data_IF_334148174367
#
_entry.id   IF_334148174367
#
_cell.length_a   1.000
_cell.length_b   1.000
_cell.length_c   1.000
_cell.angle_alpha   90.00
_cell.angle_beta   90.00
_cell.angle_gamma   90.00
#
_symmetry.space_group_name_H-M   'P 1'
#
loop_
_entity.id
_entity.type
_entity.pdbx_description
1 polymer ?
#
# COMPACT_ATOMS: atom_id res chain seq x y z
N UNK A 1 -32.09 58.82 -18.82
CA UNK A 1 -31.77 58.67 -17.84
C UNK A 1 -31.21 56.37 -17.74
N UNK A 2 -30.38 55.71 -17.65
CA UNK A 2 -30.31 54.47 -18.19
C UNK A 2 -30.41 53.39 -16.64
N UNK A 3 -31.05 52.76 -16.19
CA UNK A 3 -30.81 52.29 -15.22
C UNK A 3 -30.39 50.69 -15.57
N UNK A 4 -29.44 50.14 -15.00
CA UNK A 4 -28.85 49.27 -15.56
C UNK A 4 -29.08 47.95 -14.22
N UNK A 5 -30.15 47.26 -14.88
CA UNK A 5 -30.32 45.81 -13.81
C UNK A 5 -29.14 44.39 -14.09
N UNK A 6 -28.24 44.88 -12.56
CA UNK A 6 -27.24 44.08 -12.19
C UNK A 6 -27.75 42.41 -11.71
N UNK A 7 -27.78 41.61 -12.70
CA UNK A 7 -28.63 40.04 -12.49
C UNK A 7 -26.83 39.61 -11.56
N UNK A 8 -27.13 38.98 -10.32
CA UNK A 8 -26.44 38.16 -9.89
C UNK A 8 -26.31 36.72 -9.82
N UNK A 9 -25.32 36.44 -10.28
CA UNK A 9 -25.59 34.85 -10.71
C UNK A 9 -25.21 33.81 -8.80
N UNK A 10 -25.65 33.30 -8.88
CA UNK A 10 -25.41 32.33 -7.86
C UNK A 10 -24.67 31.12 -8.10
N UNK A 11 -23.32 31.00 -7.88
CA UNK A 11 -22.58 30.01 -7.87
C UNK A 11 -22.80 29.07 -6.55
N UNK A 12 -24.05 27.93 -6.86
CA UNK A 12 -23.64 26.61 -6.29
C UNK A 12 -22.29 26.27 -5.62
N UNK A 13 -21.11 26.31 -4.78
CA UNK A 13 -20.40 25.43 -4.47
C UNK A 13 -20.72 23.96 -4.22
N UNK A 14 -20.36 23.38 -4.78
CA UNK A 14 -20.68 21.82 -4.78
C UNK A 14 -19.66 21.85 -3.32
N UNK A 15 -19.79 21.26 -2.34
CA UNK A 15 -18.91 21.09 -1.23
C UNK A 15 -18.51 19.25 -1.44
N UNK A 16 -17.19 19.46 -1.55
CA UNK A 16 -16.36 18.00 -1.59
C UNK A 16 -16.14 17.93 0.08
N UNK A 17 -16.89 17.06 0.30
CA UNK A 17 -16.81 15.71 0.65
C UNK A 17 -15.82 15.28 1.50
N UNK A 18 -14.51 16.04 2.12
CA UNK A 18 -13.32 15.10 2.30
C UNK A 18 -13.30 14.27 3.66
N UNK A 19 -13.54 13.35 3.61
CA UNK A 19 -13.64 12.43 4.97
C UNK A 19 -12.27 12.78 5.95
N UNK A 20 -12.52 13.46 7.13
CA UNK A 20 -11.32 14.01 8.05
C UNK A 20 -10.91 13.13 8.78
N UNK A 21 -10.17 12.23 8.92
CA UNK A 21 -9.51 11.22 9.94
C UNK A 21 -9.02 11.80 11.01
N UNK A 22 -9.46 12.19 12.12
CA UNK A 22 -9.17 12.36 13.34
C UNK A 22 -8.34 11.11 14.26
N UNK A 23 -7.19 10.68 13.95
CA UNK A 23 -6.44 9.79 14.47
C UNK A 23 -5.56 10.51 15.65
N UNK A 24 -5.85 9.68 16.78
CA UNK A 24 -5.86 10.39 18.11
C UNK A 24 -3.60 10.28 18.15
N UNK A 25 -3.06 11.00 18.11
CA UNK A 25 -1.54 10.85 18.47
C UNK A 25 -1.37 10.38 19.23
N UNK A 26 -0.96 9.01 19.63
CA UNK A 26 -0.09 8.29 20.57
C UNK A 26 0.82 9.62 21.40
N UNK A 27 0.55 9.74 22.72
CA UNK A 27 0.07 11.58 23.22
C UNK A 27 1.17 12.10 23.01
N UNK A 28 1.25 13.65 22.23
CA UNK A 28 2.58 14.29 21.93
C UNK A 28 3.93 13.96 22.84
N UNK A 29 4.26 13.01 21.78
CA UNK A 29 5.74 12.00 22.14
C UNK A 29 6.54 12.34 20.66
N UNK A 30 7.54 13.11 20.92
CA UNK A 30 8.44 13.24 19.69
C UNK A 30 8.88 12.14 19.54
N UNK A 31 7.93 11.68 18.06
CA UNK A 31 8.73 9.82 17.83
C UNK A 31 7.55 8.63 18.05
N UNK A 32 6.39 9.04 18.02
CA UNK A 32 5.59 7.64 17.61
C UNK A 32 5.89 6.81 17.39
N UNK A 33 5.75 5.10 17.52
CA UNK A 33 6.14 3.98 17.26
C UNK A 33 5.10 3.18 16.86
N UNK A 34 5.03 2.10 15.73
CA UNK A 34 3.82 1.41 15.60
C UNK A 34 4.35 0.01 15.03
N UNK A 35 3.70 -1.02 14.90
CA UNK A 35 3.55 -2.14 14.31
C UNK A 35 3.26 -2.12 13.22
N UNK A 36 3.05 -2.68 11.88
CA UNK A 36 2.65 -3.00 10.56
C UNK A 36 2.18 -4.02 10.25
N UNK A 37 1.59 -4.35 8.55
CA UNK A 37 1.02 -5.80 8.23
C UNK A 37 1.43 -5.57 7.11
N UNK A 38 1.31 -6.90 6.35
CA UNK A 38 1.14 -6.73 4.69
C UNK A 38 0.08 -6.32 4.26
N UNK A 39 -0.03 -5.74 2.80
CA UNK A 39 -1.38 -5.46 2.30
C UNK A 39 -1.48 -6.28 1.69
N UNK A 40 -1.16 -6.99 0.94
CA UNK A 40 -1.56 -8.42 0.04
C UNK A 40 -1.14 -9.50 0.21
N UNK A 41 -1.21 -10.27 1.85
CA UNK A 41 -0.34 -11.38 2.11
C UNK A 41 -0.61 -12.82 1.50
N UNK A 42 -1.99 -12.91 0.83
CA UNK A 42 -2.48 -14.53 0.31
C UNK A 42 -2.14 -14.14 -1.40
N UNK A 43 -1.32 -13.35 -2.07
CA UNK A 43 -0.98 -13.19 -3.34
C UNK A 43 0.59 -13.77 -3.23
N UNK A 44 0.45 -14.97 -4.70
CA UNK A 44 1.55 -15.35 -4.19
C UNK A 44 2.95 -14.50 -5.52
N UNK A 45 3.48 -14.44 -3.91
CA UNK A 45 5.00 -14.04 -4.47
C UNK A 45 5.98 -14.95 -5.29
N UNK A 46 5.94 -16.51 -4.55
CA UNK A 46 7.05 -16.92 -5.65
C UNK A 46 7.29 -17.48 -6.76
N UNK A 47 5.63 -16.57 -7.29
CA UNK A 47 5.69 -17.03 -9.11
C UNK A 47 6.71 -16.16 -9.35
N UNK A 48 7.01 -15.14 -9.18
CA UNK A 48 7.78 -14.29 -10.51
C UNK A 48 9.23 -14.66 -10.44
N UNK A 49 9.65 -14.44 -9.14
CA UNK A 49 10.68 -15.65 -8.64
C UNK A 49 11.53 -16.73 -9.40
N UNK A 50 10.24 -17.93 -9.10
CA UNK A 50 10.35 -19.17 -8.92
C UNK A 50 10.28 -19.38 -10.97
N UNK A 51 10.18 -18.09 -11.84
CA UNK A 51 10.38 -18.30 -13.23
C UNK A 51 11.95 -17.55 -13.78
N UNK A 52 12.63 -16.94 -12.29
CA UNK A 52 13.64 -16.51 -12.56
C UNK A 52 14.86 -17.00 -12.48
N UNK A 53 14.13 -18.29 -11.62
CA UNK A 53 15.36 -19.41 -10.57
C UNK A 53 16.37 -18.94 -9.28
N UNK A 54 16.16 -17.55 -9.09
CA UNK A 54 17.02 -16.56 -8.03
C UNK A 54 16.66 -17.27 -6.51
N UNK A 55 17.43 -17.15 -5.60
CA UNK A 55 16.80 -17.68 -4.55
C UNK A 55 15.80 -16.84 -3.56
N UNK A 56 14.86 -17.64 -3.11
CA UNK A 56 13.70 -16.80 -2.45
C UNK A 56 14.29 -16.14 -1.49
N UNK A 57 14.03 -14.92 -1.60
CA UNK A 57 13.86 -13.54 -0.65
C UNK A 57 12.62 -13.39 0.34
N UNK A 58 12.69 -13.00 1.53
CA UNK A 58 11.18 -12.68 2.21
C UNK A 58 11.75 -11.41 2.93
N UNK A 59 10.53 -10.59 2.95
CA UNK A 59 10.72 -9.34 3.89
C UNK A 59 9.79 -9.12 4.97
N UNK A 60 10.14 -8.55 5.69
CA UNK A 60 9.09 -8.38 7.21
C UNK A 60 9.38 -6.81 7.60
N UNK A 61 8.15 -6.22 8.04
CA UNK A 61 8.32 -4.88 8.59
C UNK A 61 8.58 -5.08 10.12
N UNK A 62 9.95 -4.46 10.44
CA UNK A 62 10.22 -4.78 12.17
C UNK A 62 9.89 -3.54 13.13
N UNK A 63 10.20 -2.48 12.43
CA UNK A 63 9.25 -1.02 12.84
C UNK A 63 9.07 0.26 12.08
N UNK A 64 7.74 0.83 12.59
CA UNK A 64 7.61 1.66 11.83
C UNK A 64 7.95 2.63 13.23
N UNK A 65 8.56 4.03 12.74
CA UNK A 65 8.22 5.57 13.60
C UNK A 65 8.02 6.52 12.42
N UNK A 66 6.91 6.98 12.75
CA UNK A 66 6.20 8.30 12.29
C UNK A 66 7.04 9.52 12.96
N UNK A 67 7.71 10.50 11.86
CA UNK A 67 8.28 11.74 12.08
C UNK A 67 7.29 13.36 11.90
N UNK A 68 6.79 13.08 11.03
CA UNK A 68 6.01 14.14 11.24
C UNK A 68 5.08 14.32 9.81
N UNK A 69 3.65 14.55 9.50
CA UNK A 69 3.12 14.60 8.38
C UNK A 69 2.61 13.44 7.61
N UNK A 70 3.17 12.92 6.53
CA UNK A 70 3.14 11.75 5.80
C UNK A 70 4.98 11.09 6.10
N UNK A 71 5.43 11.49 6.65
CA UNK A 71 7.08 11.00 6.89
C UNK A 71 7.34 9.77 7.89
N UNK A 72 8.12 9.00 7.58
CA UNK A 72 7.87 7.23 8.68
C UNK A 72 9.27 7.47 8.20
N UNK A 73 10.06 7.01 9.29
CA UNK A 73 11.34 5.75 9.22
C UNK A 73 10.50 4.22 9.60
N UNK A 74 11.08 3.68 8.31
CA UNK A 74 10.38 1.95 8.46
C UNK A 74 12.04 1.01 8.62
N UNK A 75 11.95 0.30 9.19
CA UNK A 75 12.41 -1.18 9.32
C UNK A 75 12.23 -1.89 8.42
N UNK A 76 12.76 -2.53 7.62
CA UNK A 76 12.52 -3.82 6.86
C UNK A 76 13.74 -4.80 7.22
N UNK A 77 13.37 -6.18 7.44
CA UNK A 77 14.31 -7.08 7.43
C UNK A 77 14.22 -7.75 6.11
N UNK A 78 14.95 -8.28 5.09
CA UNK A 78 15.15 -8.83 4.44
C UNK A 78 15.96 -10.11 4.10
N UNK A 79 15.44 -11.31 4.16
CA UNK A 79 16.11 -12.49 4.83
C UNK A 79 15.82 -14.16 3.19
N UNK A 80 16.62 -14.78 3.52
CA UNK A 80 16.51 -15.98 2.38
C UNK A 80 16.78 -17.55 3.06
N UNK A 81 16.16 -18.68 3.02
CA UNK A 81 16.62 -19.46 3.80
C UNK A 81 18.06 -20.18 2.46
N UNK A 82 18.66 -19.38 1.34
CA UNK A 82 19.73 -19.51 1.02
C UNK A 82 20.68 -18.39 1.27
N UNK A 83 21.57 -19.23 1.92
CA UNK A 83 22.86 -18.34 2.85
C UNK A 83 24.47 -17.97 1.48
N UNK A 84 24.08 -16.95 1.35
CA UNK A 84 25.19 -16.05 0.69
C UNK A 84 26.22 -15.56 1.05
N UNK A 85 27.56 -15.61 1.21
CA UNK A 85 28.34 -14.55 1.66
C UNK A 85 28.28 -13.38 1.19
N UNK A 86 28.82 -12.01 1.70
CA UNK A 86 28.86 -10.67 1.78
C UNK A 86 30.04 -10.64 0.49
N UNK A 87 30.99 -11.63 0.45
CA UNK A 87 31.92 -12.06 -0.40
C UNK A 87 32.06 -12.37 -1.70
N UNK A 88 30.82 -12.88 -2.15
CA UNK A 88 29.54 -13.34 -3.24
C UNK A 88 29.03 -11.91 -3.87
N UNK A 89 28.79 -10.95 -2.59
CA UNK A 89 28.02 -9.63 -3.24
C UNK A 89 29.04 -8.64 -3.79
N UNK A 90 28.49 -8.07 -5.07
CA UNK A 90 29.06 -6.83 -5.20
C UNK A 90 28.22 -5.44 -4.95
N UNK A 91 27.37 -5.53 -5.22
CA UNK A 91 26.16 -4.32 -4.66
C UNK A 91 24.75 -4.94 -3.66
N UNK A 92 24.41 -4.16 -2.79
CA UNK A 92 22.72 -4.37 -2.83
C UNK A 92 22.17 -2.74 -2.57
N UNK A 93 21.12 -2.11 -2.88
CA UNK A 93 20.67 -0.96 -2.87
C UNK A 93 19.29 -1.31 -2.97
N UNK A 94 18.49 -0.24 -2.46
CA UNK A 94 16.95 -0.03 -2.18
C UNK A 94 17.29 1.42 -3.08
N UNK A 95 16.01 1.16 -4.55
CA UNK A 95 15.73 2.16 -5.45
C UNK A 95 14.48 2.08 -5.51
N UNK A 96 13.79 3.17 -5.82
CA UNK A 96 12.79 4.08 -6.80
C UNK A 96 11.65 4.11 -5.03
N UNK A 97 12.49 4.29 -3.95
CA UNK A 97 11.83 4.53 -2.89
C UNK A 97 10.88 6.38 -3.34
N UNK A 98 10.00 6.89 -2.77
CA UNK A 98 9.51 7.79 -2.46
C UNK A 98 9.29 8.58 -1.00
N UNK A 99 10.74 9.51 -0.73
CA UNK A 99 11.63 9.47 -0.21
C UNK A 99 11.90 11.36 -0.11
N UNK A 100 11.82 11.68 1.60
CA UNK A 100 12.30 13.02 1.83
C UNK A 100 14.46 12.73 1.20
N UNK A 101 14.91 11.71 1.28
CA UNK A 101 16.32 11.89 1.23
C UNK A 101 16.77 11.26 0.08
N UNK A 102 15.75 11.04 -1.18
CA UNK A 102 16.09 10.80 -2.27
C UNK A 102 15.89 9.16 -2.45
N UNK A 103 16.03 8.75 -3.84
CA UNK A 103 15.10 7.27 -4.42
C UNK A 103 16.03 6.60 -4.07
N UNK A 104 17.01 6.75 -3.69
CA UNK A 104 18.04 5.33 -3.66
C UNK A 104 19.01 5.21 -2.46
N UNK A 105 19.02 4.12 -1.41
CA UNK A 105 19.72 3.96 -0.16
C UNK A 105 20.73 2.41 -0.76
N UNK A 106 21.72 2.93 -0.78
CA UNK A 106 23.30 2.32 -1.01
C UNK A 106 23.05 0.96 0.93
N UNK A 107 23.13 -0.13 0.17
CA UNK A 107 23.04 -0.53 1.36
C UNK A 107 24.56 -1.57 1.41
N UNK A 108 25.13 -1.81 0.47
CA UNK A 108 26.49 -2.25 0.22
C UNK A 108 27.04 -2.07 -1.16
N UNK A 109 28.21 -1.10 -0.99
CA UNK A 109 28.69 -1.39 -2.87
C UNK A 109 30.33 -1.50 -2.59
N UNK A 110 30.93 -2.39 -2.82
CA UNK A 110 32.31 -2.85 -3.09
C UNK A 110 33.25 -1.37 -3.88
N UNK A 111 32.60 -0.49 -4.96
CA UNK A 111 33.31 0.96 -5.93
C UNK A 111 33.19 1.89 -5.01
N UNK A 112 31.69 2.31 -4.21
CA UNK A 112 31.38 3.23 -3.56
C UNK A 112 32.32 3.10 -1.61
N UNK A 113 32.68 1.87 -1.61
CA UNK A 113 32.82 1.53 -0.23
C UNK A 113 31.66 1.68 0.72
N UNK A 114 30.51 1.44 0.39
CA UNK A 114 29.72 1.04 1.29
C UNK A 114 29.28 0.24 2.05
N UNK A 115 29.25 -0.13 3.38
CA UNK A 115 29.37 -1.34 3.91
C UNK A 115 28.48 -1.46 5.25
N UNK A 116 26.93 -1.11 4.98
CA UNK A 116 25.85 -0.73 6.07
C UNK A 116 25.33 -2.37 6.43
N UNK A 117 25.28 -3.28 5.74
CA UNK A 117 25.14 -4.80 5.95
C UNK A 117 26.28 -5.71 5.99
N UNK A 118 26.03 -6.64 6.92
CA UNK A 118 27.01 -8.01 6.67
C UNK A 118 26.85 -8.85 6.14
N UNK A 119 25.17 -9.40 5.96
CA UNK A 119 25.23 -10.71 5.22
C UNK A 119 24.42 -10.31 4.30
N UNK A 120 23.88 -10.29 2.91
CA UNK A 120 23.34 -9.80 1.71
C UNK A 120 21.66 -10.63 1.40
N UNK A 121 21.99 -11.50 2.80
CA UNK A 121 21.02 -12.81 2.80
C UNK A 121 19.94 -12.62 4.01
N UNK A 122 20.60 -12.13 4.93
CA UNK A 122 19.91 -11.27 6.18
C UNK A 122 20.21 -9.89 6.35
N UNK A 123 19.26 -9.00 6.39
CA UNK A 123 19.87 -7.91 7.13
C UNK A 123 18.37 -7.13 7.25
N UNK A 124 18.93 -5.92 7.75
CA UNK A 124 17.66 -4.66 8.02
C UNK A 124 18.04 -3.75 7.68
N UNK A 125 17.46 -3.05 6.96
CA UNK A 125 17.77 -1.35 6.23
C UNK A 125 16.61 -0.37 6.97
N UNK A 126 17.27 0.70 7.67
CA UNK A 126 16.08 1.40 8.40
C UNK A 126 16.24 2.52 7.00
N UNK A 127 15.34 3.48 6.29
CA UNK A 127 14.96 4.59 5.80
C UNK A 127 13.77 5.51 5.76
N UNK A 128 13.89 6.73 5.29
CA UNK A 128 12.84 7.62 5.70
C UNK A 128 11.55 7.71 4.16
N UNK A 129 10.70 7.80 4.11
CA UNK A 129 9.42 7.52 3.03
C UNK A 129 8.53 8.45 3.44
N UNK A 130 8.23 8.82 2.07
CA UNK A 130 6.43 9.42 2.03
C UNK A 130 5.62 8.36 2.27
N UNK A 131 4.34 8.25 2.93
CA UNK A 131 4.03 6.97 3.06
C UNK A 131 2.60 7.51 2.26
N UNK A 132 2.27 6.66 1.56
CA UNK A 132 0.91 6.71 0.91
C UNK A 132 -0.60 6.71 1.55
N UNK A 133 -1.34 7.75 1.90
CA UNK A 133 -2.11 7.46 3.01
C UNK A 133 -3.06 7.54 2.24
N UNK A 134 -4.05 6.52 2.76
CA UNK A 134 -5.55 6.50 2.55
C UNK A 134 -6.39 6.19 3.50
N UNK A 135 -7.00 7.24 4.00
CA UNK A 135 -8.04 7.56 5.71
C UNK A 135 -7.11 7.12 6.36
N UNK A 136 -7.54 6.24 7.00
CA UNK A 136 -6.41 5.71 8.76
C UNK A 136 -4.94 5.03 8.44
N UNK A 137 -4.90 4.49 6.90
CA UNK A 137 -3.69 3.36 6.76
C UNK A 137 -2.47 4.65 6.06
N UNK A 138 -2.06 3.71 6.66
CA UNK A 138 -0.76 4.46 5.41
C UNK A 138 0.47 3.05 4.94
N UNK A 139 0.73 3.61 3.93
CA UNK A 139 1.56 1.86 3.14
C UNK A 139 3.06 2.75 2.47
N UNK A 140 3.79 1.61 2.67
CA UNK A 140 5.12 1.99 2.00
C UNK A 140 5.10 2.67 0.76
N UNK A 141 4.25 2.80 -0.25
CA UNK A 141 4.59 2.58 -1.74
C UNK A 141 5.01 1.28 -2.09
N UNK A 142 5.44 1.69 -4.07
CA UNK A 142 6.36 0.80 -4.17
C UNK A 142 7.50 1.24 -4.62
N UNK A 143 8.81 0.38 -4.24
CA UNK A 143 9.78 0.36 -4.43
C UNK A 143 10.75 -0.90 -4.99
N UNK A 144 11.74 -0.75 -5.22
CA UNK A 144 12.57 -2.11 -5.52
C UNK A 144 13.88 -2.15 -4.93
N UNK A 145 14.41 -3.75 -4.40
CA UNK A 145 15.84 -3.86 -3.97
C UNK A 145 16.56 -4.39 -5.06
N UNK A 146 17.65 -3.49 -5.38
CA UNK A 146 18.39 -4.49 -6.50
C UNK A 146 20.00 -5.06 -5.66
N UNK A 147 19.97 -6.63 -6.49
CA UNK A 147 21.11 -7.07 -6.09
C UNK A 147 21.84 -7.16 -7.14
N UNK A 148 23.47 -7.21 -7.04
CA UNK A 148 24.62 -7.66 -8.23
C UNK A 148 25.46 -8.37 -7.17
N UNK A 149 25.37 -9.98 -7.34
CA UNK A 149 26.33 -10.84 -7.16
C UNK A 149 27.47 -11.12 -8.61
N UNK A 150 28.36 -11.27 -7.96
CA UNK A 150 29.59 -12.17 -8.71
C UNK A 150 30.11 -10.68 -10.14
N UNK A 151 30.15 -9.53 -9.71
CA UNK A 151 30.57 -8.64 -10.38
C UNK A 151 31.83 -8.54 -10.28
N UNK A 152 32.75 -8.33 -11.18
CA UNK A 152 33.98 -7.79 -11.37
C UNK A 152 34.95 -8.58 -10.16
N UNK A 153 35.47 -7.84 -8.61
CA UNK A 153 36.25 -8.44 -8.36
C UNK A 153 35.84 -9.67 -7.01
N UNK A 154 34.40 -10.11 -7.05
CA UNK A 154 33.62 -10.89 -6.80
C UNK A 154 33.41 -12.17 -7.96
N UNK A 155 33.69 -11.97 -9.12
CA UNK A 155 33.39 -12.80 -10.21
C UNK A 155 34.40 -14.42 -9.71
N UNK A 156 35.43 -14.07 -9.06
CA UNK A 156 36.34 -15.03 -8.88
C UNK A 156 36.42 -16.03 -7.99
N UNK A 157 35.01 -15.68 -6.65
CA UNK A 157 34.47 -16.61 -5.96
C UNK A 157 34.45 -17.97 -5.89
N UNK A 158 34.51 -19.38 -5.28
CA UNK A 158 34.70 -20.34 -5.40
C UNK A 158 33.02 -20.65 -5.68
N UNK A 159 32.33 -19.66 -4.95
CA UNK A 159 30.52 -19.70 -5.35
C UNK A 159 30.04 -18.99 -6.51
N UNK A 160 31.37 -17.92 -7.40
CA UNK A 160 30.20 -17.10 -8.24
C UNK A 160 30.80 -17.93 -9.70
N UNK A 161 32.10 -18.56 -9.36
CA UNK A 161 32.56 -19.42 -10.66
C UNK A 161 31.71 -20.83 -11.02
N UNK A 162 30.90 -21.41 -10.18
CA UNK A 162 29.78 -22.11 -10.24
C UNK A 162 28.28 -22.12 -9.45
N UNK A 163 28.40 -20.81 -9.74
CA UNK A 163 26.52 -20.12 -9.78
C UNK A 163 25.19 -21.23 -9.96
N UNK A 164 24.87 -21.17 -8.71
CA UNK A 164 23.82 -22.75 -8.79
C UNK A 164 22.47 -21.86 -8.61
N UNK A 165 22.37 -20.87 -8.68
CA UNK A 165 20.86 -19.97 -9.19
C UNK A 165 21.05 -19.60 -10.18
N UNK A 166 19.73 -18.67 -10.38
CA UNK A 166 19.48 -18.11 -11.69
C UNK A 166 20.63 -16.85 -12.19
N UNK A 167 20.01 -15.44 -12.26
CA UNK A 167 20.85 -14.43 -12.93
C UNK A 167 21.58 -14.03 -11.22
N UNK A 168 22.71 -13.33 -11.88
CA UNK A 168 23.28 -12.39 -10.66
C UNK A 168 22.95 -11.16 -10.57
N UNK A 169 22.52 -10.78 -11.49
CA UNK A 169 22.24 -9.47 -10.91
C UNK A 169 20.06 -8.72 -11.21
N UNK A 170 19.68 -8.90 -10.54
CA UNK A 170 18.21 -9.15 -10.56
C UNK A 170 17.86 -7.61 -9.49
N UNK A 171 15.99 -7.52 -9.81
CA UNK A 171 15.67 -6.59 -8.90
C UNK A 171 14.49 -7.29 -8.38
N UNK A 172 14.16 -6.91 -7.01
CA UNK A 172 13.00 -6.96 -6.50
C UNK A 172 11.83 -6.45 -5.86
N UNK A 173 10.89 -6.29 -7.02
CA UNK A 173 9.53 -5.56 -6.48
C UNK A 173 8.90 -5.50 -5.38
N UNK A 174 8.57 -4.29 -4.52
CA UNK A 174 7.59 -4.53 -3.81
C UNK A 174 6.10 -3.69 -4.15
N UNK A 175 5.37 -4.72 -3.91
CA UNK A 175 4.09 -4.57 -5.28
C UNK A 175 2.42 -5.44 -4.69
N UNK A 176 1.37 -4.88 -4.60
CA UNK A 176 0.15 -5.48 -4.58
C UNK A 176 -0.47 -5.83 -5.86
N UNK A 177 0.25 -5.50 -7.03
CA UNK A 177 -0.07 -6.00 -8.30
C UNK A 177 -0.34 -7.82 -8.66
N UNK A 178 -1.45 -7.50 -8.89
CA UNK A 178 -1.48 -9.46 -9.34
C UNK A 178 -2.18 -9.43 -10.77
N UNK A 179 -2.23 -10.57 -11.11
CA UNK A 179 -2.94 -11.34 -12.06
C UNK A 179 -3.86 -11.86 -11.85
N UNK A 180 -5.44 -12.35 -12.88
CA UNK A 180 -6.64 -13.10 -12.56
C UNK A 180 -6.31 -14.04 -12.04
N UNK A 181 -4.73 -14.84 -11.80
CA UNK A 181 -5.17 -16.04 -10.41
C UNK A 181 -3.66 -15.83 -9.55
N UNK A 182 -4.48 -14.59 -8.96
CA UNK A 182 -2.99 -14.23 -7.93
C UNK A 182 -1.68 -14.13 -7.76
N UNK A 183 -1.37 -14.35 -8.69
CA UNK A 183 0.42 -14.21 -8.82
C UNK A 183 0.60 -12.66 -9.17
N UNK A 184 1.20 -12.87 -7.46
CA UNK A 184 2.12 -10.92 -7.46
C UNK A 184 3.05 -10.97 -8.88
N UNK A 185 2.97 -9.62 -9.17
CA UNK A 185 3.81 -8.87 -10.87
C UNK A 185 4.64 -8.33 -9.90
N UNK A 186 4.96 -8.86 -8.19
CA UNK A 186 6.06 -8.00 -7.45
C UNK A 186 6.38 -9.28 -6.43
N UNK A 187 7.45 -9.22 -6.31
CA UNK A 187 8.18 -10.25 -5.54
C UNK A 187 8.10 -9.73 -3.92
N UNK A 188 7.67 -8.98 -3.58
CA UNK A 188 7.25 -8.68 -1.94
C UNK A 188 5.74 -7.82 -1.85
N UNK A 189 5.23 -7.77 -0.73
CA UNK A 189 3.77 -7.40 -0.53
C UNK A 189 4.29 -5.96 0.27
N UNK A 190 3.65 -5.12 -0.23
CA UNK A 190 3.79 -3.37 -0.12
C UNK A 190 2.86 -3.77 1.77
N UNK A 191 3.62 -2.53 3.01
CA UNK A 191 3.54 -2.60 3.89
C UNK A 191 2.48 -1.64 4.60
N UNK A 192 1.83 -1.77 5.35
CA UNK A 192 0.89 -0.89 6.00
C UNK A 192 0.60 -0.93 7.66
N UNK A 193 0.27 0.88 8.23
CA UNK A 193 0.64 0.85 9.23
C UNK A 193 -0.33 2.22 9.61
N UNK A 194 -1.21 2.17 10.82
CA UNK A 194 -1.71 3.32 11.07
C UNK A 194 -0.95 4.47 10.81
N UNK A 195 -2.14 5.57 10.43
CA UNK A 195 -1.71 6.86 10.22
C UNK A 195 -1.00 7.69 11.45
N UNK A 196 0.04 7.97 11.15
CA UNK A 196 0.83 9.24 12.51
C UNK A 196 1.17 7.71 13.75
N UNK A 197 0.74 6.94 13.30
CA UNK A 197 1.23 5.33 14.24
C UNK A 197 0.76 5.70 15.38
N UNK A 198 -1.22 5.93 15.23
CA UNK A 198 -1.97 6.10 15.78
C UNK A 198 -2.74 4.84 16.56
N UNK A 199 -2.98 4.75 18.11
CA UNK A 199 -3.33 3.51 18.11
C UNK A 199 -5.07 3.47 17.94
N UNK A 200 -5.73 4.39 17.65
CA UNK A 200 -6.62 4.53 17.70
C UNK A 200 -6.71 5.77 16.09
N UNK A 201 -7.79 5.20 15.41
CA UNK A 201 -8.41 6.72 14.36
C UNK A 201 -9.74 6.01 14.35
N UNK A 202 -10.64 7.44 14.18
CA UNK A 202 -11.83 7.59 14.29
C UNK A 202 -12.48 8.54 12.85
N UNK A 203 -13.44 7.82 12.10
CA UNK A 203 -13.64 8.96 10.64
C UNK A 203 -14.73 9.34 11.36
N UNK A 204 -14.18 11.58 11.47
CA UNK A 204 -15.25 12.11 11.75
C UNK A 204 -15.93 12.63 10.62
N UNK A 205 -17.16 12.25 10.76
CA UNK A 205 -18.50 12.78 9.61
C UNK A 205 -18.36 14.13 9.99
N UNK A 206 -17.99 14.96 9.91
CA UNK A 206 -18.14 16.23 10.13
C UNK A 206 -19.17 16.72 8.88
N UNK A 207 -20.44 16.55 9.49
CA UNK A 207 -21.82 16.83 9.08
C UNK A 207 -21.79 18.63 9.46
N UNK A 208 -21.72 19.09 7.95
CA UNK A 208 -21.56 20.82 8.14
C UNK A 208 -23.56 20.97 8.29
N UNK A 209 -23.69 21.37 9.74
CA UNK A 209 -24.59 21.20 9.90
C UNK A 209 -25.00 23.16 9.42
N UNK A 210 -25.86 23.15 8.08
CA UNK A 210 -25.85 24.48 8.06
C UNK A 210 -26.49 25.32 9.32
N UNK A 211 -26.25 26.30 9.77
CA UNK A 211 -26.84 26.94 10.57
C UNK A 211 -27.92 27.96 10.00
N UNK A 212 -28.96 27.59 9.06
CA UNK A 212 -30.42 28.53 8.89
C UNK A 212 -30.71 29.56 9.90
N UNK A 213 -30.01 30.64 10.00
CA UNK A 213 -30.12 31.84 11.32
C UNK A 213 -31.49 32.08 10.38
N UNK A 214 -33.01 31.38 10.87
CA UNK A 214 -34.08 32.60 10.53
C UNK A 214 -34.14 33.48 12.07
N UNK A 215 -34.20 34.96 12.05
CA UNK A 215 -34.66 35.66 12.87
C UNK A 215 -36.72 35.58 12.78
N UNK A 216 -36.48 35.19 14.91
CA UNK A 216 -38.15 34.64 15.06
C UNK A 216 -38.13 35.54 16.12
N UNK A 217 -39.37 36.59 15.83
CA UNK A 217 -39.39 38.30 16.69
C UNK A 217 -40.48 37.41 17.62
N UNK A 218 -40.42 37.71 19.18
CA UNK A 218 -40.86 38.42 20.43
C UNK A 218 -42.66 37.54 20.76
N UNK A 219 -42.19 36.98 21.72
CA UNK A 219 -42.86 37.99 23.06
C UNK A 219 -43.29 36.71 23.95
N UNK A 220 -43.96 37.19 25.01
CA UNK A 220 -44.20 36.70 26.88
C UNK A 220 -43.11 36.34 27.63
N UNK A 221 -43.34 36.13 28.67
CA UNK A 221 -42.42 36.06 29.99
C UNK A 221 -43.40 34.59 31.14
N UNK A 222 -42.76 34.05 32.12
CA UNK A 222 -43.23 32.98 32.26
C UNK A 222 -42.72 31.59 32.92
N UNK A 223 -42.55 32.72 34.32
CA UNK A 223 -42.06 31.68 35.87
C UNK A 223 -41.92 30.13 36.14
N UNK A 224 -41.15 29.98 36.56
CA UNK A 224 -40.41 29.20 38.04
C UNK A 224 -40.46 28.06 37.07
N UNK A 225 -39.44 26.91 37.68
CA UNK A 225 -38.78 26.40 38.43
C UNK A 225 -39.74 24.80 38.96
N UNK A 226 -39.12 23.85 37.99
CA UNK A 226 -39.02 22.69 39.46
C UNK A 226 -38.40 21.29 38.84
N UNK A 227 -36.81 21.34 39.65
CA UNK A 227 -36.27 20.21 39.99
C UNK A 227 -36.86 19.30 40.74
N UNK A 228 -36.97 17.78 40.36
CA UNK A 228 -36.25 16.67 41.54
C UNK A 228 -36.62 15.34 40.80
N UNK A 229 -36.11 14.45 41.06
CA UNK A 229 -35.61 13.44 40.18
C UNK A 229 -36.36 11.83 40.70
N UNK A 230 -35.30 10.81 40.46
CA UNK A 230 -35.69 8.86 40.77
C UNK A 230 -36.21 8.45 39.87
N UNK A 231 -36.17 6.84 39.32
CA UNK A 231 -35.65 6.22 39.97
C UNK A 231 -35.64 4.87 39.11
N UNK A 232 -34.88 3.49 39.07
CA UNK A 232 -34.81 2.59 38.23
C UNK A 232 -36.01 1.62 38.82
N UNK A 233 -36.57 0.65 37.38
CA UNK A 233 -37.26 -0.58 37.31
C UNK A 233 -38.79 -0.87 38.00
N UNK A 234 -39.16 -2.23 37.76
CA UNK A 234 -38.80 -2.90 36.85
C UNK A 234 -39.75 -3.58 35.99
N UNK A 235 -40.22 -4.31 34.91
CA UNK A 235 -41.23 -5.32 34.41
C UNK A 235 -42.13 -4.53 33.24
N UNK A 236 -43.10 -5.15 32.46
CA UNK A 236 -43.08 -6.24 31.44
C UNK A 236 -43.67 -6.07 30.42
N UNK A 237 -43.60 -6.44 29.37
CA UNK A 237 -44.96 -7.30 27.93
C UNK A 237 -43.89 -7.89 26.88
N UNK A 238 -44.96 -8.85 26.67
CA UNK A 238 -44.66 -9.82 25.38
C UNK A 238 -44.64 -9.72 24.02
N UNK A 239 -43.57 -10.40 23.17
CA UNK A 239 -44.06 -11.15 22.10
C UNK A 239 -44.52 -10.65 21.01
N UNK A 240 -44.08 -10.46 19.70
CA UNK A 240 -44.68 -11.18 18.45
C UNK A 240 -43.60 -11.04 17.35
N UNK A 241 -42.95 -12.00 16.85
CA UNK A 241 -42.31 -12.15 15.54
C UNK A 241 -43.47 -11.99 14.29
N UNK A 242 -43.00 -11.64 13.00
CA UNK A 242 -43.53 -12.57 11.99
C UNK A 242 -42.24 -12.14 10.74
N UNK A 243 -42.07 -14.11 10.37
CA UNK A 243 -41.62 -14.33 9.52
C UNK A 243 -42.03 -13.79 8.12
N UNK A 244 -41.81 -13.19 6.91
CA UNK A 244 -42.47 -13.75 5.71
C UNK A 244 -41.44 -14.44 4.39
N UNK A 245 -41.94 -15.42 3.87
CA UNK A 245 -41.11 -16.17 2.94
C UNK A 245 -41.92 -15.41 1.86
N UNK A 246 -40.43 -15.19 0.47
CA UNK A 246 -40.96 -15.17 -0.78
C UNK A 246 -41.99 -15.64 -1.33
N UNK A 247 -42.54 -15.17 -2.45
CA UNK A 247 -42.20 -16.44 -3.87
C UNK A 247 -41.97 -15.24 -4.99
N UNK A 248 -41.07 -16.01 -6.36
CA UNK A 248 -41.55 -15.40 -7.81
C UNK A 248 -40.18 -15.79 -8.54
N UNK A 249 -40.22 -16.57 -9.11
CA UNK A 249 -39.26 -16.86 -10.48
C UNK A 249 -39.82 -15.98 -11.74
N UNK A 250 -38.09 -15.83 -12.34
CA UNK A 250 -38.78 -14.93 -13.70
C UNK A 250 -37.55 -15.95 -14.54
N UNK A 251 -38.21 -16.20 -15.11
CA UNK A 251 -36.54 -16.60 -16.98
C UNK A 251 -36.62 -15.99 -17.65
N UNK A 252 -35.74 -15.64 -17.29
CA UNK A 252 -35.62 -14.83 -19.18
C UNK A 252 -34.65 -14.64 -19.88
N UNK A 253 -34.88 -15.46 -20.63
CA UNK A 253 -33.63 -16.21 -21.86
C UNK A 253 -32.61 -15.20 -22.43
N UNK A 254 -30.84 -14.92 -22.87
CA UNK A 254 -30.56 -14.77 -23.75
C UNK A 254 -29.47 -15.52 -24.28
N UNK A 255 -29.95 -15.64 -25.73
CA UNK A 255 -29.71 -16.53 -26.78
C UNK A 255 -28.11 -16.96 -26.50
N UNK A 256 -27.42 -18.17 -26.59
CA UNK A 256 -26.46 -18.79 -27.71
C UNK A 256 -26.48 -18.62 -28.55
N UNK A 257 -25.34 -18.01 -29.47
CA UNK A 257 -25.33 -18.13 -31.12
C UNK A 257 -24.16 -19.15 -30.96
N UNK A 258 -24.18 -20.12 -31.40
CA UNK A 258 -23.66 -21.59 -31.55
C UNK A 258 -23.21 -21.13 -33.46
N UNK A 259 -21.63 -21.23 -33.93
CA UNK A 259 -21.00 -21.09 -35.24
C UNK A 259 -19.52 -21.07 -34.71
N UNK A 260 -19.17 -21.84 -36.18
CA UNK A 260 -17.76 -22.27 -35.69
C UNK A 260 -16.96 -21.33 -37.02
N UNK A 261 -15.57 -21.15 -36.54
CA UNK A 261 -14.57 -20.87 -37.65
C UNK A 261 -13.07 -21.52 -37.09
N UNK A 262 -12.74 -21.96 -37.48
CA UNK A 262 -11.52 -23.13 -37.86
C UNK A 262 -10.62 -22.11 -38.84
N UNK A 263 -9.85 -21.55 -38.47
CA UNK A 263 -8.68 -21.21 -39.39
C UNK A 263 -6.89 -21.56 -38.71
N UNK A 264 -6.59 -22.50 -39.07
CA UNK A 264 -5.06 -22.52 -39.13
C UNK A 264 -4.42 -21.58 -39.86
N UNK A 265 -3.42 -20.99 -38.95
CA UNK A 265 -2.26 -19.97 -39.91
C UNK A 265 -1.04 -20.58 -39.60
N UNK A 266 -0.53 -21.60 -40.15
CA UNK A 266 1.26 -21.84 -40.08
C UNK A 266 2.00 -20.48 -40.13
N UNK A 267 3.20 -20.62 -39.44
CA UNK A 267 4.34 -20.00 -39.46
C UNK A 267 4.90 -19.64 -40.65
N UNK A 268 5.91 -18.36 -40.66
CA UNK A 268 7.27 -18.44 -41.01
C UNK A 268 7.99 -18.26 -40.44
N UNK A 269 8.76 -18.68 -39.44
CA UNK A 269 10.29 -17.93 -39.55
C UNK A 269 10.55 -17.02 -40.89
N UNK A 270 11.60 -15.65 -40.36
CA UNK A 270 12.72 -15.35 -41.21
C UNK A 270 13.74 -15.27 -40.60
N UNK A 271 14.78 -15.35 -40.97
CA UNK A 271 16.51 -15.64 -40.42
C UNK A 271 17.28 -14.80 -40.68
N UNK A 272 18.00 -14.40 -40.32
CA UNK A 272 19.15 -13.87 -40.34
C UNK A 272 19.44 -12.10 -41.11
N UNK A 273 20.49 -11.51 -40.97
CA UNK A 273 21.50 -12.26 -40.70
C UNK A 273 22.58 -11.39 -39.65
N UNK A 274 23.71 -12.50 -39.27
CA UNK A 274 24.67 -12.18 -37.96
C UNK A 274 25.96 -11.24 -39.22
N UNK A 275 26.35 -10.05 -38.24
CA UNK A 275 27.52 -9.18 -39.13
C UNK A 275 28.30 -9.05 -38.39
N UNK A 276 30.03 -10.13 -38.35
CA UNK A 276 31.19 -10.47 -37.69
C UNK A 276 31.73 -8.65 -37.98
N UNK A 277 32.45 -7.89 -36.68
CA UNK A 277 33.66 -7.23 -36.56
C UNK A 277 34.84 -7.53 -35.83
N UNK A 278 35.57 -8.35 -36.08
CA UNK A 278 37.10 -8.40 -35.46
C UNK A 278 37.73 -7.68 -36.58
N UNK A 279 38.14 -6.47 -35.68
CA UNK A 279 39.76 -6.13 -35.74
C UNK A 279 40.24 -5.31 -34.61
#
# INVERSE_FOLDING_TARGET
>A
MKISTLTKAFVLAQAVVTNAYNCVPSGHSTQATCSGSQVCPDLNFDFHRNQLGIPKYNMQLQNVQWETDNIYWITIRVYSDTQISIDDLFSVKIIGVNSPDGSTFQLYDRNLKVANIDSPTDFEATFRIYADVDGSTATSGSFQIQWDYCKDVCSDTALCKKWPYGDTSFDLQVSCNADNQNNAQGDFPVLSWNVDCSKSCVSSQVSASTSSNAPSISSGPGTTSSSIPYSSGPGTASSSIPYSSGPGSASSSIPYSSGPGTASSSIPYSSGPVDQWTR
#
